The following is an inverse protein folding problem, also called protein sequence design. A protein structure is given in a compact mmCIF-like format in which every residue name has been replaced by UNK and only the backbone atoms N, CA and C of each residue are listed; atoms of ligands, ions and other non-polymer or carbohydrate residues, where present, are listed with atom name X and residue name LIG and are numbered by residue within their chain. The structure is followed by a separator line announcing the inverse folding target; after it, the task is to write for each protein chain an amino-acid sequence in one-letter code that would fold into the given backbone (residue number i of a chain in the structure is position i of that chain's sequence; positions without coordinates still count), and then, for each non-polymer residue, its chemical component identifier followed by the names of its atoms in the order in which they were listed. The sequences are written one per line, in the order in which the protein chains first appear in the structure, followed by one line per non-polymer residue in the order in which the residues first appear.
data_IF_676072244579
#
_entry.id   IF_676072244579
#
_cell.length_a   1.000
_cell.length_b   1.000
_cell.length_c   1.000
_cell.angle_alpha   90.00
_cell.angle_beta   90.00
_cell.angle_gamma   90.00
#
_symmetry.space_group_name_H-M   'P 1'
#
loop_
_entity.id
_entity.type
_entity.pdbx_description
1 polymer ?
#
# COMPACT_ATOMS: atom_id res chain seq x y z
N UNK A 1 -4.79 96.11 -12.53
CA UNK A 1 -6.30 96.07 -12.44
C UNK A 1 -6.73 94.40 -12.19
N UNK A 2 -7.65 94.16 -10.94
CA UNK A 2 -8.63 94.94 -10.35
C UNK A 2 -10.04 94.10 -11.20
N UNK A 3 -10.64 93.26 -10.11
CA UNK A 3 -10.88 92.81 -9.07
C UNK A 3 -10.60 91.71 -8.71
N UNK A 4 -10.47 90.89 -7.21
CA UNK A 4 -11.06 90.35 -5.92
C UNK A 4 -12.63 89.75 -5.74
N UNK A 5 -12.56 88.77 -4.74
CA UNK A 5 -13.59 87.73 -4.25
C UNK A 5 -14.25 86.77 -4.98
N UNK A 6 -14.79 85.34 -4.44
CA UNK A 6 -14.42 85.09 -3.00
C UNK A 6 -15.81 84.01 -3.04
N UNK A 7 -15.99 82.92 -2.19
CA UNK A 7 -16.83 81.93 -1.94
C UNK A 7 -17.59 80.94 -2.38
N UNK A 8 -17.23 79.42 -1.81
CA UNK A 8 -18.01 78.65 -1.43
C UNK A 8 -19.46 78.22 -2.00
N UNK A 9 -19.13 77.25 -2.59
CA UNK A 9 -20.25 75.83 -1.53
C UNK A 9 -20.43 74.24 -2.13
N UNK A 10 -20.40 73.72 -1.26
CA UNK A 10 -20.75 72.04 -1.21
C UNK A 10 -21.49 71.70 -2.47
N UNK A 11 -20.99 70.23 -3.22
CA UNK A 11 -21.70 69.27 -3.52
C UNK A 11 -21.22 68.23 -3.11
N UNK A 12 -20.77 66.99 -2.88
CA UNK A 12 -20.41 65.57 -3.21
C UNK A 12 -21.16 64.77 -3.69
N UNK A 13 -20.77 63.99 -5.30
CA UNK A 13 -21.21 63.06 -6.25
C UNK A 13 -20.35 62.07 -6.69
N UNK A 14 -20.51 61.04 -5.70
CA UNK A 14 -19.83 59.48 -6.41
C UNK A 14 -18.53 59.58 -7.68
N UNK A 15 -17.62 58.83 -6.92
CA UNK A 15 -16.34 57.74 -7.44
C UNK A 15 -17.42 56.87 -7.06
N UNK A 16 -18.03 56.16 -8.33
CA UNK A 16 -18.20 55.03 -8.26
C UNK A 16 -16.90 53.66 -8.69
N UNK A 17 -16.30 52.96 -7.19
CA UNK A 17 -15.07 52.80 -6.87
C UNK A 17 -15.54 50.83 -7.12
N UNK A 18 -15.59 50.76 -8.53
CA UNK A 18 -16.21 49.26 -8.75
C UNK A 18 -15.08 48.04 -8.25
N UNK A 19 -15.27 47.63 -7.11
CA UNK A 19 -14.78 46.53 -6.63
C UNK A 19 -15.35 45.24 -6.83
N UNK A 20 -14.79 44.72 -8.09
CA UNK A 20 -15.44 43.60 -8.80
C UNK A 20 -14.95 42.42 -7.53
N UNK A 21 -16.06 42.13 -7.16
CA UNK A 21 -16.32 40.74 -5.82
C UNK A 21 -16.12 39.96 -6.61
N UNK A 22 -14.67 39.27 -6.96
CA UNK A 22 -14.37 37.85 -7.30
C UNK A 22 -14.71 36.86 -6.52
N UNK A 23 -15.62 36.52 -6.84
CA UNK A 23 -16.31 35.32 -5.82
C UNK A 23 -15.41 33.75 -6.56
N UNK A 24 -14.27 33.58 -5.43
CA UNK A 24 -13.66 32.55 -6.12
C UNK A 24 -14.55 31.19 -5.71
N UNK A 25 -15.22 30.25 -6.52
CA UNK A 25 -16.22 29.40 -6.19
C UNK A 25 -15.06 28.04 -5.84
N UNK A 26 -14.77 28.03 -4.22
CA UNK A 26 -14.05 26.80 -3.81
C UNK A 26 -15.08 25.67 -4.11
N UNK A 27 -14.64 25.20 -5.11
CA UNK A 27 -15.16 24.12 -4.96
C UNK A 27 -14.72 22.65 -4.31
N UNK A 28 -14.99 22.72 -3.38
CA UNK A 28 -15.40 21.69 -2.17
C UNK A 28 -15.63 20.50 -2.49
N UNK A 29 -14.60 19.97 -3.52
CA UNK A 29 -15.05 18.23 -3.75
C UNK A 29 -15.36 17.07 -2.76
N UNK A 30 -16.90 17.13 -2.57
CA UNK A 30 -16.97 16.31 -1.66
C UNK A 30 -16.34 14.90 -1.55
N UNK A 31 -15.83 14.73 -0.47
CA UNK A 31 -15.36 13.25 -0.05
C UNK A 31 -16.53 12.15 -0.29
N UNK A 32 -16.41 10.82 -0.37
CA UNK A 32 -17.00 9.57 -0.07
C UNK A 32 -17.24 9.37 1.24
N UNK A 33 -18.55 10.02 1.28
CA UNK A 33 -19.28 9.51 3.03
C UNK A 33 -19.65 8.17 3.58
N UNK A 34 -19.81 7.65 4.70
CA UNK A 34 -19.78 6.86 5.20
C UNK A 34 -20.93 5.68 4.63
N UNK A 35 -22.22 6.75 4.56
CA UNK A 35 -23.60 6.26 3.97
C UNK A 35 -23.16 5.94 2.88
N UNK A 36 -22.44 6.38 1.71
CA UNK A 36 -21.82 5.96 0.27
C UNK A 36 -21.15 4.34 0.45
N UNK A 37 -20.28 4.77 1.36
CA UNK A 37 -19.66 3.46 2.10
C UNK A 37 -20.39 2.12 2.34
N UNK A 38 -21.43 2.19 2.88
CA UNK A 38 -22.65 1.43 3.36
C UNK A 38 -23.27 1.05 2.17
N UNK A 39 -23.80 1.56 1.22
CA UNK A 39 -24.45 1.56 0.21
C UNK A 39 -24.07 0.80 -0.66
N UNK A 40 -22.55 0.99 -0.89
CA UNK A 40 -21.78 0.16 -1.86
C UNK A 40 -21.62 -0.96 -1.56
N UNK A 41 -21.09 -1.55 -0.20
CA UNK A 41 -21.02 -2.51 0.50
C UNK A 41 -22.45 -3.35 0.17
N UNK A 42 -23.50 -2.72 0.38
CA UNK A 42 -24.51 -3.65 0.43
C UNK A 42 -24.91 -4.00 -1.13
N UNK A 43 -24.77 -3.30 -2.18
CA UNK A 43 -24.84 -3.24 -3.83
C UNK A 43 -24.01 -4.61 -4.12
N UNK A 44 -22.37 -4.50 -3.37
CA UNK A 44 -21.54 -5.89 -3.62
C UNK A 44 -22.39 -6.82 -3.03
N UNK A 45 -22.95 -6.77 -2.01
CA UNK A 45 -23.84 -8.25 -1.89
C UNK A 45 -24.34 -8.63 -2.71
N UNK A 46 -25.59 -7.89 -3.02
CA UNK A 46 -26.78 -7.81 -3.79
C UNK A 46 -26.27 -8.37 -5.29
N UNK A 47 -25.10 -7.83 -5.66
CA UNK A 47 -24.67 -8.52 -7.03
C UNK A 47 -23.89 -9.50 -6.98
N UNK A 48 -23.46 -9.96 -5.65
CA UNK A 48 -22.82 -11.40 -5.58
C UNK A 48 -22.76 -12.43 -6.43
N UNK A 49 -22.01 -12.90 -7.53
CA UNK A 49 -22.23 -14.07 -8.26
C UNK A 49 -22.22 -15.47 -7.12
N UNK A 50 -23.28 -16.15 -7.07
CA UNK A 50 -23.24 -17.52 -5.58
C UNK A 50 -21.79 -18.21 -6.52
N UNK A 51 -20.85 -18.75 -5.78
CA UNK A 51 -19.80 -19.83 -6.50
C UNK A 51 -19.91 -20.70 -4.93
N UNK A 52 -19.65 -22.28 -4.86
CA UNK A 52 -19.75 -23.15 -3.86
C UNK A 52 -18.19 -23.08 -3.45
N UNK A 53 -16.90 -22.05 -3.18
CA UNK A 53 -15.59 -21.97 -2.54
C UNK A 53 -15.54 -20.63 -2.18
N UNK A 54 -16.31 -19.58 -2.01
CA UNK A 54 -16.25 -18.31 -1.24
C UNK A 54 -17.10 -18.31 -0.19
N UNK A 55 -16.93 -17.72 0.68
CA UNK A 55 -18.04 -17.43 2.01
C UNK A 55 -18.31 -15.84 2.15
N UNK A 56 -20.00 -15.98 3.05
CA UNK A 56 -20.43 -14.94 3.29
C UNK A 56 -22.01 -14.79 2.17
N UNK A 57 -22.59 -13.92 2.19
CA UNK A 57 -23.80 -13.17 1.39
C UNK A 57 -22.45 -12.60 -0.14
N UNK A 58 -21.79 -12.08 0.39
CA UNK A 58 -20.38 -11.48 -0.63
C UNK A 58 -19.41 -12.13 -1.14
N UNK A 59 -19.90 -13.01 -0.99
CA UNK A 59 -18.56 -14.29 -1.52
C UNK A 59 -16.93 -13.56 -1.57
N UNK A 60 -16.74 -13.99 0.00
CA UNK A 60 -15.31 -13.78 -0.15
C UNK A 60 -14.11 -15.23 -0.34
N UNK A 61 -13.23 -14.95 -0.43
CA UNK A 61 -12.03 -15.80 -0.16
C UNK A 61 -11.51 -15.84 1.27
N UNK A 62 -11.47 -17.16 1.92
CA UNK A 62 -10.93 -17.38 3.15
C UNK A 62 -9.59 -16.25 3.50
N UNK A 63 -9.04 -16.38 2.68
CA UNK A 63 -7.71 -15.30 3.05
C UNK A 63 -8.11 -13.78 2.97
N UNK A 64 -8.60 -13.28 2.36
CA UNK A 64 -8.72 -11.62 2.46
C UNK A 64 -9.64 -11.90 3.79
N UNK A 65 -10.59 -12.32 4.38
CA UNK A 65 -11.08 -12.11 5.73
C UNK A 65 -10.21 -12.39 6.66
N UNK A 66 -9.03 -13.34 7.26
CA UNK A 66 -8.09 -13.05 8.36
C UNK A 66 -7.43 -12.00 7.79
N UNK A 67 -6.47 -11.51 7.07
CA UNK A 67 -6.26 -10.25 6.32
C UNK A 67 -7.01 -9.06 6.87
N UNK A 68 -8.10 -8.57 6.16
CA UNK A 68 -9.23 -7.62 6.90
C UNK A 68 -9.51 -7.24 7.71
N UNK A 69 -10.01 -8.68 8.39
CA UNK A 69 -10.23 -9.02 9.65
C UNK A 69 -9.00 -8.11 10.60
N UNK A 70 -7.66 -8.48 10.36
CA UNK A 70 -6.45 -8.44 11.27
C UNK A 70 -6.40 -6.80 10.88
N UNK A 71 -6.51 -6.19 9.86
CA UNK A 71 -6.48 -4.90 9.57
C UNK A 71 -7.88 -4.26 10.30
N UNK A 72 -8.35 -4.50 10.16
CA UNK A 72 -9.92 -3.26 10.53
C UNK A 72 -10.15 -3.71 11.91
N UNK A 73 -9.81 -4.72 12.35
CA UNK A 73 -10.51 -4.76 14.35
C UNK A 73 -9.31 -4.90 14.97
N UNK A 74 -7.86 -5.29 14.51
CA UNK A 74 -6.57 -5.89 15.44
C UNK A 74 -6.59 -7.26 15.49
N UNK A 75 -7.48 -7.87 15.26
CA UNK A 75 -7.39 -9.45 15.03
C UNK A 75 -8.00 -10.21 13.94
N UNK A 76 -6.98 -11.14 13.28
CA UNK A 76 -7.62 -12.12 12.63
C UNK A 76 -8.69 -12.94 13.29
N UNK A 77 -9.74 -12.91 11.75
CA UNK A 77 -11.09 -13.83 12.00
C UNK A 77 -10.95 -15.46 11.13
N UNK A 78 -11.24 -15.98 11.76
CA UNK A 78 -11.75 -17.60 10.86
C UNK A 78 -12.52 -17.29 9.80
N UNK A 79 -13.05 -18.01 8.95
CA UNK A 79 -14.00 -17.92 8.31
C UNK A 79 -15.39 -18.29 8.99
N UNK A 80 -15.62 -19.39 9.78
CA UNK A 80 -16.59 -19.81 10.73
C UNK A 80 -16.66 -18.32 11.53
N UNK A 81 -16.17 -17.58 12.54
CA UNK A 81 -16.52 -16.32 13.03
C UNK A 81 -16.80 -15.23 11.99
N UNK A 82 -16.79 -15.08 10.53
CA UNK A 82 -16.76 -13.81 10.38
C UNK A 82 -18.79 -14.18 9.87
N UNK A 83 -18.80 -15.47 9.03
CA UNK A 83 -20.20 -16.05 8.75
C UNK A 83 -21.05 -16.20 9.73
N UNK A 84 -20.53 -16.54 11.19
CA UNK A 84 -21.34 -16.23 12.10
C UNK A 84 -22.09 -14.53 12.93
N UNK A 85 -21.19 -13.65 12.47
CA UNK A 85 -21.77 -12.90 13.05
C UNK A 85 -21.99 -11.37 11.74
N UNK A 86 -22.90 -11.34 11.55
CA UNK A 86 -23.49 -10.47 10.12
C UNK A 86 -22.81 -8.73 10.08
N UNK A 87 -23.46 -8.36 11.08
CA UNK A 87 -22.37 -6.99 11.31
C UNK A 87 -21.04 -6.64 11.69
N UNK A 88 -20.42 -8.24 11.74
CA UNK A 88 -18.67 -7.87 11.77
C UNK A 88 -18.38 -8.01 11.05
N UNK A 89 -18.62 -8.47 9.50
CA UNK A 89 -18.72 -8.98 8.23
C UNK A 89 -18.89 -7.45 7.81
N UNK A 90 -20.22 -6.90 7.69
CA UNK A 90 -20.54 -5.62 6.90
C UNK A 90 -19.36 -4.95 7.49
N UNK A 91 -18.78 -4.81 8.86
CA UNK A 91 -18.16 -3.62 9.63
C UNK A 91 -16.72 -3.56 8.81
N UNK A 92 -16.01 -4.90 8.75
CA UNK A 92 -14.79 -5.26 7.95
C UNK A 92 -15.28 -4.91 6.61
N UNK A 93 -15.89 -5.26 5.97
CA UNK A 93 -16.18 -4.69 4.64
C UNK A 93 -16.00 -3.36 4.42
N UNK A 94 -16.74 -2.33 5.45
CA UNK A 94 -17.19 -1.26 4.96
C UNK A 94 -15.60 -0.31 5.30
N UNK A 95 -15.03 -0.49 6.81
CA UNK A 95 -13.95 -0.27 6.32
C UNK A 95 -12.79 -0.71 5.40
N UNK A 96 -12.71 -2.26 4.79
CA UNK A 96 -11.82 -2.32 3.74
C UNK A 96 -12.20 -1.36 1.88
N UNK A 97 -14.00 -1.31 1.99
CA UNK A 97 -14.28 -1.10 0.64
C UNK A 97 -14.21 0.64 0.98
N UNK A 98 -14.54 1.22 2.60
CA UNK A 98 -14.34 2.78 1.93
C UNK A 98 -13.47 3.28 1.54
N UNK A 99 -11.71 2.61 2.11
CA UNK A 99 -10.47 2.65 1.45
C UNK A 99 -10.76 2.51 0.17
N UNK A 100 -10.85 1.57 -0.69
CA UNK A 100 -10.73 1.54 -1.87
C UNK A 100 -11.43 2.17 -2.67
N UNK A 101 -12.54 2.35 -2.31
CA UNK A 101 -13.76 3.12 -3.31
C UNK A 101 -13.19 5.00 -2.96
N UNK A 102 -12.52 5.32 -1.84
CA UNK A 102 -12.07 6.45 -1.76
C UNK A 102 -10.75 6.73 -3.18
N UNK A 103 -9.88 5.62 -2.90
CA UNK A 103 -8.88 5.69 -3.38
C UNK A 103 -9.21 5.63 -5.19
N UNK A 104 -10.07 5.09 -5.50
CA UNK A 104 -10.92 4.61 -6.92
C UNK A 104 -11.73 6.02 -7.31
N UNK A 105 -11.61 7.19 -6.68
CA UNK A 105 -12.70 8.17 -6.52
C UNK A 105 -11.99 9.05 -6.70
N UNK A 106 -10.67 9.27 -6.44
CA UNK A 106 -9.37 10.19 -7.05
C UNK A 106 -8.55 9.66 -7.97
N UNK A 107 -8.95 8.27 -8.03
CA UNK A 107 -7.99 8.42 -9.59
C UNK A 107 -9.11 8.18 -10.87
N UNK A 108 -10.63 8.33 -10.76
CA UNK A 108 -11.46 8.42 -11.75
C UNK A 108 -11.69 9.82 -11.79
N UNK A 109 -10.70 11.16 -11.34
CA UNK A 109 -10.85 12.42 -11.59
C UNK A 109 -12.15 12.79 -10.22
N UNK A 110 -12.68 12.27 -9.51
CA UNK A 110 -13.74 12.55 -8.60
C UNK A 110 -14.86 12.16 -8.94
N UNK A 111 -15.29 11.08 -10.05
CA UNK A 111 -16.39 10.85 -11.25
C UNK A 111 -16.75 9.74 -10.20
N UNK A 112 -17.80 9.82 -9.18
CA UNK A 112 -18.44 8.93 -8.02
C UNK A 112 -18.94 7.23 -8.94
N UNK A 113 -19.41 7.57 -9.89
CA UNK A 113 -20.11 6.75 -10.97
C UNK A 113 -18.56 5.60 -11.33
N UNK A 114 -17.77 6.05 -11.85
CA UNK A 114 -16.51 5.42 -12.42
C UNK A 114 -15.95 4.87 -11.20
N UNK A 115 -15.81 5.71 -10.29
CA UNK A 115 -14.89 5.01 -9.34
C UNK A 115 -16.03 3.67 -8.60
N UNK A 116 -17.34 3.37 -7.95
CA UNK A 116 -18.11 2.32 -7.92
C UNK A 116 -17.68 1.36 -9.03
N UNK A 117 -18.05 1.51 -9.99
CA UNK A 117 -17.42 0.97 -11.26
C UNK A 117 -16.05 0.09 -11.38
N UNK A 118 -15.10 1.47 -11.13
CA UNK A 118 -13.48 0.62 -11.13
C UNK A 118 -13.66 0.11 -9.39
N UNK A 119 -14.48 0.06 -8.52
CA UNK A 119 -14.20 -0.83 -7.11
C UNK A 119 -14.76 -1.70 -7.52
N UNK A 120 -15.83 -1.77 -7.62
CA UNK A 120 -16.49 -3.41 -8.17
C UNK A 120 -15.59 -4.26 -9.34
N UNK A 121 -14.51 -3.83 -10.01
CA UNK A 121 -14.23 -4.56 -11.14
C UNK A 121 -12.81 -4.89 -10.49
N UNK A 122 -11.56 -3.97 -9.00
CA UNK A 122 -11.23 -4.07 -8.05
C UNK A 122 -12.06 -5.45 -7.49
N UNK A 123 -13.07 -5.49 -6.94
CA UNK A 123 -13.74 -6.94 -5.92
C UNK A 123 -13.51 -7.89 -6.63
N UNK A 124 -14.04 -7.69 -8.09
CA UNK A 124 -14.04 -9.29 -8.96
C UNK A 124 -12.63 -9.75 -9.15
N UNK A 125 -11.70 -9.10 -10.03
CA UNK A 125 -11.13 -9.32 -10.34
C UNK A 125 -9.24 -8.51 -9.88
N UNK A 126 -9.54 -7.96 -8.57
CA UNK A 126 -7.91 -7.26 -8.42
C UNK A 126 -7.92 -6.13 -9.28
N UNK A 127 -8.48 -6.24 -10.31
CA UNK A 127 -7.76 -4.68 -11.43
C UNK A 127 -8.95 -3.40 -11.47
N UNK A 128 -9.11 -2.88 -11.19
CA UNK A 128 -9.83 -1.90 -11.14
C UNK A 128 -10.27 -1.44 -12.65
N UNK A 129 -9.38 -1.64 -13.26
CA UNK A 129 -9.10 -0.91 -14.84
C UNK A 129 -9.87 -1.44 -15.34
N UNK A 130 -10.28 -3.15 -15.12
CA UNK A 130 -11.01 -3.96 -16.14
C UNK A 130 -12.16 -3.68 -15.97
N UNK A 131 -13.16 -2.50 -15.22
CA UNK A 131 -14.40 -1.91 -15.23
C UNK A 131 -15.24 -1.78 -16.68
N UNK A 132 -14.64 -2.05 -17.41
CA UNK A 132 -15.17 -1.71 -18.92
C UNK A 132 -15.11 -2.85 -20.08
N UNK A 133 -14.62 -4.18 -19.63
CA UNK A 133 -13.90 -5.20 -19.98
C UNK A 133 -15.13 -6.77 -19.92
N UNK A 134 -15.78 -6.49 -21.60
CA UNK A 134 -16.43 -7.66 -21.13
C UNK A 134 -17.00 -8.28 -20.11
N UNK A 135 -17.66 -9.52 -19.64
CA UNK A 135 -18.21 -9.62 -18.60
C UNK A 135 -17.94 -8.67 -17.58
N UNK A 136 -17.02 -8.26 -17.32
CA UNK A 136 -16.95 -7.40 -15.71
C UNK A 136 -17.68 -6.34 -16.05
N UNK A 137 -17.65 -5.68 -16.79
CA UNK A 137 -18.74 -4.65 -17.32
C UNK A 137 -20.22 -4.65 -16.95
N UNK A 138 -20.41 -5.96 -17.09
CA UNK A 138 -22.07 -6.68 -16.70
C UNK A 138 -22.23 -6.52 -15.38
N UNK A 139 -20.99 -6.74 -14.46
CA UNK A 139 -21.18 -6.75 -12.95
C UNK A 139 -20.88 -5.76 -12.59
N UNK A 140 -19.95 -5.07 -12.96
CA UNK A 140 -19.47 -3.62 -12.37
C UNK A 140 -21.00 -2.70 -12.89
N UNK A 141 -21.58 -2.89 -13.77
CA UNK A 141 -22.99 -2.19 -13.85
C UNK A 141 -24.02 -2.18 -13.31
N UNK A 142 -23.87 -3.50 -12.78
CA UNK A 142 -25.19 -4.23 -11.80
C UNK A 142 -24.75 -3.61 -10.56
N UNK A 143 -23.69 -3.39 -10.26
CA UNK A 143 -23.44 -2.93 -8.82
C UNK A 143 -23.29 -1.44 -8.53
N UNK A 144 -23.19 -0.42 -10.00
CA UNK A 144 -23.37 0.67 -9.72
C UNK A 144 -25.21 0.80 -9.59
N UNK A 145 -25.76 0.46 -10.62
CA UNK A 145 -27.57 0.14 -10.25
C UNK A 145 -27.91 -0.12 -8.96
N UNK A 146 -27.69 -1.38 -8.24
CA UNK A 146 -27.58 -1.10 -6.83
C UNK A 146 -27.37 -0.21 -6.23
N UNK A 147 -25.62 0.17 -5.99
CA UNK A 147 -25.44 1.28 -5.30
C UNK A 147 -26.56 2.60 -5.35
N UNK A 148 -27.05 2.99 -6.80
CA UNK A 148 -27.99 3.94 -6.80
C UNK A 148 -29.15 4.10 -6.03
N UNK A 149 -29.77 2.78 -6.00
CA UNK A 149 -31.12 2.21 -5.43
C UNK A 149 -31.00 2.30 -3.71
N UNK A 150 -29.68 1.46 -3.22
CA UNK A 150 -29.46 1.27 -1.71
C UNK A 150 -29.67 3.17 -1.46
N UNK A 151 -28.59 4.08 -2.01
CA UNK A 151 -28.52 5.71 -1.94
C UNK A 151 -29.96 6.02 -1.69
N UNK A 152 -31.09 5.58 -2.78
CA UNK A 152 -32.67 5.97 -2.20
C UNK A 152 -32.94 5.65 -1.44
N UNK A 153 -33.08 4.31 -1.07
CA UNK A 153 -33.68 4.05 0.28
C UNK A 153 -32.89 4.41 1.46
N UNK A 154 -31.61 5.19 1.48
CA UNK A 154 -31.20 5.70 2.63
C UNK A 154 -31.92 6.77 3.77
N UNK A 155 -33.00 7.85 2.25
CA UNK A 155 -32.66 9.06 2.71
C UNK A 155 -34.78 9.81 2.92
N UNK A 156 -35.14 10.16 3.45
CA UNK A 156 -35.01 10.26 4.89
C UNK A 156 -35.75 10.38 6.15
N UNK A 157 -36.28 8.84 6.46
CA UNK A 157 -37.14 7.99 7.39
C UNK A 157 -36.36 7.18 8.36
N UNK A 158 -34.75 6.43 8.23
CA UNK A 158 -34.41 5.66 9.54
C UNK A 158 -33.29 6.25 9.72
N UNK A 159 -33.14 7.35 10.55
CA UNK A 159 -32.18 7.78 11.95
C UNK A 159 -32.57 6.63 13.07
N UNK A 160 -32.74 5.82 12.75
CA UNK A 160 -32.57 4.55 14.07
C UNK A 160 -31.53 4.29 14.44
N UNK A 161 -30.30 4.92 15.44
CA UNK A 161 -29.44 4.35 16.29
C UNK A 161 -28.24 3.78 15.47
N UNK A 162 -27.40 4.74 15.00
CA UNK A 162 -25.82 4.07 15.83
C UNK A 162 -25.75 4.97 17.40
N UNK A 163 -26.26 4.04 18.07
CA UNK A 163 -25.80 4.38 18.98
C UNK A 163 -24.47 3.98 19.56
N UNK A 164 -23.54 4.93 19.72
CA UNK A 164 -22.22 4.97 19.74
C UNK A 164 -21.50 3.59 20.54
N UNK A 165 -20.42 2.85 19.87
CA UNK A 165 -20.49 1.54 21.42
C UNK A 165 -19.54 2.17 22.29
N UNK A 166 -19.69 2.27 23.20
CA UNK A 166 -18.74 2.05 24.35
C UNK A 166 -17.59 0.88 24.33
N UNK A 167 -16.27 1.55 23.88
CA UNK A 167 -15.39 0.63 24.11
C UNK A 167 -15.53 -0.73 24.62
N UNK A 168 -15.72 -2.07 24.22
CA UNK A 168 -16.02 -2.81 25.61
C UNK A 168 -14.64 -3.05 26.60
N UNK A 169 -15.24 -2.82 27.91
CA UNK A 169 -14.34 -2.65 29.18
C UNK A 169 -13.65 -3.99 29.27
N UNK A 170 -12.51 -4.18 29.05
CA UNK A 170 -12.15 -5.68 29.16
C UNK A 170 -12.35 -6.45 30.40
N UNK A 171 -12.94 -7.48 30.63
CA UNK A 171 -13.19 -8.41 31.50
C UNK A 171 -12.26 -8.83 31.98
N UNK A 172 -11.62 -8.80 33.38
CA UNK A 172 -10.28 -8.31 34.03
C UNK A 172 -10.10 -9.97 34.16
N UNK A 173 -9.01 -10.74 32.95
CA UNK A 173 -9.04 -12.38 33.31
C UNK A 173 -8.15 -12.56 34.61
N UNK A 174 -8.52 -11.83 35.70
CA UNK A 174 -7.65 -12.59 36.91
C UNK A 174 -8.46 -13.24 37.78
N UNK A 175 -8.65 -14.62 37.16
CA UNK A 175 -8.50 -15.95 38.55
C UNK A 175 -9.07 -17.07 38.00
N UNK A 176 -8.26 -18.21 37.34
CA UNK A 176 -8.53 -19.66 37.80
C UNK A 176 -7.15 -20.41 38.02
N UNK A 177 -6.58 -20.73 38.94
CA UNK A 177 -5.77 -21.39 39.25
C UNK A 177 -6.20 -22.99 39.81
N UNK A 178 -5.75 -23.99 39.65
CA UNK A 178 -5.67 -25.83 39.82
C UNK A 178 -7.27 -26.15 39.29
N UNK A 179 -7.19 -27.25 38.41
CA UNK A 179 -5.89 -28.28 38.82
C UNK A 179 -6.14 -29.34 37.66
N UNK A 180 -5.10 -30.14 36.90
CA UNK A 180 -4.91 -31.28 35.87
C UNK A 180 -5.37 -32.35 36.64
N UNK A 181 -6.09 -33.39 35.86
CA UNK A 181 -5.51 -34.81 34.77
C UNK A 181 -6.14 -35.50 33.79
N UNK A 182 -5.22 -36.24 33.20
CA UNK A 182 -4.04 -37.10 33.31
C UNK A 182 -3.45 -37.58 32.16
N UNK A 183 -2.19 -37.46 31.82
CA UNK A 183 -1.70 -38.83 30.99
C UNK A 183 -1.81 -40.04 31.31
N UNK A 184 -2.18 -41.10 29.25
CA UNK A 184 -1.40 -42.20 29.73
C UNK A 184 -1.65 -42.12 28.20
N UNK A 185 -0.69 -43.59 28.02
CA UNK A 185 0.01 -43.74 26.75
C UNK A 185 -0.36 -45.20 26.16
N UNK A 186 -0.76 -45.33 24.72
CA UNK A 186 0.07 -46.14 24.15
C UNK A 186 -0.09 -46.64 22.53
N UNK A 187 1.35 -46.61 22.09
CA UNK A 187 2.22 -47.59 21.27
C UNK A 187 0.78 -48.37 20.17
N UNK A 188 0.86 -48.12 18.86
CA UNK A 188 1.50 -49.19 18.15
C UNK A 188 1.58 -48.74 16.41
N UNK A 189 2.81 -49.29 16.26
CA UNK A 189 3.20 -48.77 14.73
C UNK A 189 2.92 -50.46 13.88
N UNK A 190 2.92 -50.29 12.54
CA UNK A 190 4.20 -50.86 11.87
C UNK A 190 4.31 -50.51 10.16
N UNK A 191 5.14 -50.17 9.82
CA UNK A 191 5.93 -50.22 8.72
C UNK A 191 5.69 -50.10 7.34
N UNK A 192 6.05 -49.97 6.27
CA UNK A 192 7.60 -49.91 5.88
C UNK A 192 7.96 -49.30 4.35
N UNK A 193 9.32 -49.04 3.98
CA UNK A 193 9.86 -49.32 3.41
C UNK A 193 10.42 -47.89 2.05
N UNK A 194 10.31 -47.43 1.40
CA UNK A 194 12.15 -47.93 1.11
C UNK A 194 13.35 -46.84 0.82
N UNK A 195 14.52 -46.77 1.46
CA UNK A 195 15.50 -46.61 0.68
C UNK A 195 16.11 -47.58 -0.66
N UNK A 196 17.15 -47.08 -1.30
CA UNK A 196 18.04 -46.88 -1.34
C UNK A 196 18.53 -45.60 -2.01
N UNK A 197 19.96 -44.07 -0.86
CA UNK A 197 21.43 -44.89 -0.83
C UNK A 197 22.18 -44.71 -2.54
N UNK A 198 23.18 -44.17 -2.52
CA UNK A 198 24.91 -43.48 -2.19
C UNK A 198 25.91 -43.22 -2.88
N UNK A 199 26.47 -42.40 -2.62
CA UNK A 199 28.30 -42.01 -3.13
C UNK A 199 28.47 -40.90 -3.36
N UNK A 200 29.19 -40.32 -2.91
CA UNK A 200 30.36 -39.90 -3.40
C UNK A 200 31.74 -40.57 -2.84
N UNK A 201 32.96 -41.08 -3.33
CA UNK A 201 33.96 -39.94 -2.84
C UNK A 201 35.26 -40.28 -3.93
N UNK A 202 36.17 -39.35 -3.21
CA UNK A 202 37.84 -39.53 -3.96
C UNK A 202 38.32 -39.28 -5.36
N UNK A 203 39.15 -38.01 -5.20
CA UNK A 203 40.89 -37.69 -5.62
C UNK A 203 41.46 -38.74 -4.86
N UNK A 204 42.54 -39.05 -6.10
CA UNK A 204 43.66 -38.42 -6.23
C UNK A 204 44.89 -38.09 -7.54
N UNK A 205 45.77 -37.81 -7.29
CA UNK A 205 47.17 -37.91 -7.79
C UNK A 205 47.64 -37.37 -9.19
N UNK A 206 48.33 -36.42 -9.14
CA UNK A 206 49.12 -35.87 -10.35
C UNK A 206 50.67 -36.92 -10.58
N UNK A 207 50.91 -36.68 -12.21
CA UNK A 207 52.02 -35.51 -11.72
C UNK A 207 52.03 -35.02 -13.82
N UNK A 208 52.37 -34.56 -14.48
CA UNK A 208 54.17 -33.73 -13.93
C UNK A 208 54.62 -32.85 -14.97
N UNK A 209 55.73 -32.43 -15.16
CA UNK A 209 56.90 -31.35 -15.46
C UNK A 209 56.60 -31.11 -17.16
N UNK A 210 56.81 -29.49 -17.73
CA UNK A 210 57.73 -29.34 -18.56
C UNK A 210 57.50 -27.90 -18.21
N UNK A 211 58.28 -26.87 -18.49
CA UNK A 211 58.59 -25.43 -18.75
C UNK A 211 60.31 -25.01 -20.00
N UNK A 212 60.38 -23.90 -20.32
CA UNK A 212 59.51 -23.01 -20.40
C UNK A 212 59.44 -22.10 -22.08
N UNK A 213 58.46 -20.99 -21.24
CA UNK A 213 58.74 -19.83 -22.22
C UNK A 213 58.47 -18.86 -21.85
N UNK A 214 58.88 -17.83 -21.58
CA UNK A 214 58.80 -16.53 -21.18
C UNK A 214 58.15 -15.58 -22.36
N UNK A 215 56.61 -15.23 -21.61
CA UNK A 215 56.21 -14.01 -22.66
C UNK A 215 56.45 -12.63 -21.45
N UNK A 216 56.91 -11.26 -23.16
CA UNK A 216 57.48 -10.05 -22.47
C UNK A 216 56.24 -9.35 -21.54
N UNK A 217 56.20 -8.52 -20.79
CA UNK A 217 55.44 -8.26 -19.71
C UNK A 217 54.84 -6.58 -20.48
N UNK A 218 53.55 -6.84 -20.61
CA UNK A 218 52.16 -5.71 -21.31
C UNK A 218 52.68 -4.36 -20.75
N UNK A 219 52.57 -3.55 -21.46
CA UNK A 219 52.61 -1.69 -20.77
C UNK A 219 51.58 -1.65 -19.75
N UNK A 220 52.05 -1.07 -18.69
CA UNK A 220 51.24 -0.78 -17.18
C UNK A 220 50.52 0.23 -18.14
N UNK A 221 49.46 0.20 -18.41
CA UNK A 221 48.58 1.50 -18.41
C UNK A 221 47.30 1.65 -17.14
N UNK A 222 48.29 2.76 -16.34
CA UNK A 222 47.55 3.34 -15.26
C UNK A 222 46.62 4.18 -15.23
N UNK A 223 45.17 3.15 -16.06
CA UNK A 223 43.90 3.71 -16.10
C UNK A 223 43.55 3.57 -14.73
N UNK A 224 42.86 4.76 -13.59
CA UNK A 224 42.17 4.38 -12.72
C UNK A 224 41.09 3.62 -12.83
N UNK A 225 40.62 2.32 -12.00
CA UNK A 225 39.72 1.34 -12.28
C UNK A 225 38.32 2.82 -12.11
N UNK A 226 37.62 2.31 -12.99
CA UNK A 226 36.38 3.09 -13.60
C UNK A 226 35.34 2.58 -12.06
N UNK A 227 34.89 3.74 -11.15
CA UNK A 227 34.81 3.72 -9.93
C UNK A 227 33.26 2.28 -10.53
N UNK A 228 32.66 1.48 -9.65
CA UNK A 228 31.86 0.10 -10.05
C UNK A 228 30.54 1.33 -9.85
N UNK A 229 29.51 1.10 -10.34
CA UNK A 229 28.24 1.21 -10.39
C UNK A 229 27.68 0.40 -9.13
N UNK A 230 26.47 1.00 -9.14
CA UNK A 230 25.33 0.81 -7.92
C UNK A 230 25.10 -0.93 -7.64
N UNK A 231 25.71 -1.39 -6.89
CA UNK A 231 25.53 -2.92 -7.16
C UNK A 231 24.57 -3.74 -6.19
N UNK A 232 24.35 -5.00 -6.93
CA UNK A 232 22.73 -5.61 -6.04
C UNK A 232 23.01 -5.68 -4.92
N UNK A 233 23.93 -5.89 -3.99
CA UNK A 233 24.10 -5.85 -2.58
C UNK A 233 23.41 -4.53 -1.84
N UNK A 234 24.31 -3.47 -2.16
CA UNK A 234 23.80 -1.56 -2.31
C UNK A 234 22.37 -1.94 -2.20
N UNK A 235 21.99 -1.97 -3.01
CA UNK A 235 20.17 -1.86 -3.66
C UNK A 235 19.23 -2.88 -2.71
N UNK A 236 20.13 -4.27 -2.17
CA UNK A 236 19.39 -5.31 -0.78
C UNK A 236 19.41 -4.20 -0.12
N UNK A 237 20.95 -3.97 0.38
CA UNK A 237 20.73 -3.15 1.97
C UNK A 237 20.29 -2.16 1.99
N UNK A 238 19.66 -1.38 1.21
CA UNK A 238 18.77 0.18 1.15
C UNK A 238 17.49 -0.15 1.28
N UNK A 239 16.72 -1.78 0.31
CA UNK A 239 15.61 -1.90 0.64
C UNK A 239 15.40 -2.74 2.12
N UNK A 240 16.61 -3.40 2.47
CA UNK A 240 16.08 -3.55 4.05
C UNK A 240 15.96 -2.22 5.04
N UNK A 241 17.24 -1.54 5.18
CA UNK A 241 17.71 -0.12 5.50
C UNK A 241 16.25 0.47 5.72
N UNK A 242 15.37 0.93 4.75
CA UNK A 242 13.41 1.19 4.41
C UNK A 242 13.27 0.70 5.32
N UNK A 243 13.17 -0.13 5.37
CA UNK A 243 12.30 -1.36 6.14
C UNK A 243 12.30 -0.84 7.77
N UNK A 244 13.65 -0.54 8.56
CA UNK A 244 14.03 -0.95 9.70
C UNK A 244 13.76 0.35 10.11
N UNK A 245 14.11 1.32 9.46
CA UNK A 245 13.67 2.78 9.51
C UNK A 245 12.40 3.29 9.35
N UNK A 246 11.64 2.29 8.76
CA UNK A 246 10.01 2.57 8.84
C UNK A 246 9.23 2.56 10.11
N UNK A 247 8.62 3.71 10.39
CA UNK A 247 7.75 3.68 11.52
C UNK A 247 7.06 2.78 12.06
N UNK A 248 7.20 2.16 13.21
CA UNK A 248 6.07 0.98 13.24
C UNK A 248 4.57 1.25 13.70
N UNK A 249 4.70 2.97 13.87
CA UNK A 249 3.52 3.50 14.91
C UNK A 249 2.47 4.33 14.09
N UNK A 250 3.02 4.46 12.79
CA UNK A 250 1.73 5.34 12.23
C UNK A 250 0.45 4.83 12.09
N UNK A 251 -0.10 5.72 12.16
CA UNK A 251 -1.81 6.02 12.40
C UNK A 251 -2.39 4.59 11.44
N UNK A 252 -3.66 3.89 11.77
CA UNK A 252 -3.99 2.71 10.98
C UNK A 252 -4.61 3.32 9.39
N UNK A 253 -4.77 4.76 9.75
CA UNK A 253 -5.66 5.83 8.74
C UNK A 253 -4.30 5.64 7.45
N UNK A 254 -3.52 5.59 7.58
CA UNK A 254 -2.56 6.38 6.72
C UNK A 254 -2.12 4.93 5.39
N UNK A 255 -3.09 3.93 5.74
CA UNK A 255 -3.43 2.86 4.58
C UNK A 255 -2.17 2.09 3.85
N UNK A 256 -1.00 2.45 4.50
CA UNK A 256 -0.09 1.52 4.28
C UNK A 256 -0.02 0.71 4.35
N UNK A 257 0.96 -0.25 3.05
CA UNK A 257 0.79 -1.80 2.75
C UNK A 257 2.16 -2.28 3.11
N UNK A 258 2.31 -3.67 3.55
CA UNK A 258 3.87 -4.43 3.95
C UNK A 258 4.42 -4.00 5.74
N UNK A 259 5.86 -4.09 5.37
CA UNK A 259 6.74 -3.92 6.30
C UNK A 259 7.72 -2.71 6.09
N UNK A 260 7.13 -2.15 4.58
CA UNK A 260 8.24 -1.26 4.38
C UNK A 260 7.04 -0.25 4.19
N UNK A 261 5.82 0.00 4.37
CA UNK A 261 4.74 1.27 4.32
C UNK A 261 4.53 1.80 3.26
N UNK A 262 3.94 1.32 2.16
CA UNK A 262 4.07 1.68 1.05
C UNK A 262 2.13 1.62 0.29
N UNK A 263 2.12 3.03 -0.46
CA UNK A 263 0.74 3.10 -0.70
C UNK A 263 -0.03 1.81 -1.87
N UNK A 264 -0.87 1.98 -1.92
CA UNK A 264 -1.85 0.65 -3.10
C UNK A 264 -1.33 1.26 -4.42
N UNK A 265 -0.96 2.86 -4.62
CA UNK A 265 -1.37 3.47 -5.88
C UNK A 265 0.55 3.35 -6.68
N UNK A 266 1.13 3.31 -5.36
CA UNK A 266 2.83 2.61 -5.73
C UNK A 266 2.57 1.37 -5.95
N UNK A 267 2.10 0.43 -5.05
CA UNK A 267 2.11 -0.91 -5.23
C UNK A 267 1.66 -1.32 -6.73
N UNK A 268 0.87 -0.71 -7.35
CA UNK A 268 0.07 -1.19 -8.86
C UNK A 268 0.87 -0.67 -9.79
N UNK A 269 1.60 0.44 -9.59
CA UNK A 269 2.72 1.31 -10.21
C UNK A 269 3.45 0.46 -10.62
N UNK A 270 4.30 -0.25 -9.60
CA UNK A 270 5.93 -0.28 -9.57
C UNK A 270 5.61 -1.99 -9.43
N UNK A 271 4.56 -2.48 -9.36
CA UNK A 271 4.68 -4.58 -9.87
C UNK A 271 4.06 -4.35 -11.69
N UNK A 272 3.34 -3.16 -12.32
CA UNK A 272 3.45 -3.37 -13.34
C UNK A 272 4.50 -2.67 -14.27
N UNK A 273 5.31 -2.25 -13.63
CA UNK A 273 6.38 -1.71 -14.23
C UNK A 273 7.25 -3.30 -14.31
N UNK A 274 7.52 -3.71 -12.70
CA UNK A 274 9.14 -4.41 -12.43
C UNK A 274 8.41 -5.33 -12.86
N UNK A 275 6.93 -5.94 -12.96
CA UNK A 275 6.57 -7.86 -13.13
C UNK A 275 5.80 -8.20 -14.09
N UNK A 276 5.54 -6.54 -14.88
CA UNK A 276 4.56 -6.72 -16.03
C UNK A 276 2.80 -7.06 -16.03
N UNK A 277 3.18 -7.32 -14.77
CA UNK A 277 1.93 -7.37 -13.67
C UNK A 277 1.43 -6.35 -12.29
N UNK A 278 0.14 -6.12 -12.71
CA UNK A 278 -0.42 -5.25 -11.20
C UNK A 278 -0.40 -6.83 -9.92
N UNK A 279 -0.11 -6.07 -8.99
CA UNK A 279 -0.59 -6.60 -7.79
C UNK A 279 -1.76 -5.90 -7.05
N UNK A 280 -2.52 -6.51 -5.87
CA UNK A 280 -3.16 -6.03 -5.29
C UNK A 280 -2.45 -5.77 -4.21
N UNK A 281 -2.42 -4.54 -3.37
CA UNK A 281 -2.32 -4.29 -1.99
C UNK A 281 -2.35 -5.33 -1.21
N UNK A 282 -2.58 -6.63 -1.05
CA UNK A 282 -3.12 -7.51 -0.02
C UNK A 282 -2.53 -8.69 -1.31
N UNK A 283 -2.23 -9.15 -1.94
CA UNK A 283 -1.46 -9.79 -2.31
C UNK A 283 0.61 -9.51 -2.80
N UNK A 284 0.66 -8.20 -2.67
CA UNK A 284 2.02 -7.29 -2.16
C UNK A 284 1.90 -7.35 -0.78
N UNK A 285 1.38 -7.37 0.07
CA UNK A 285 1.53 -7.65 1.69
C UNK A 285 1.77 -9.16 2.27
N UNK A 286 1.46 -9.95 1.78
CA UNK A 286 0.71 -11.52 1.83
C UNK A 286 2.30 -11.70 1.71
N UNK A 287 2.83 -11.70 0.80
CA UNK A 287 4.52 -12.30 0.19
C UNK A 287 5.88 -11.16 0.20
N UNK A 288 6.22 -11.48 1.24
CA UNK A 288 7.28 -10.74 1.53
C UNK A 288 8.33 -10.92 0.30
N UNK A 289 8.72 -11.82 0.01
CA UNK A 289 9.59 -12.03 -0.83
C UNK A 289 9.04 -11.32 -1.98
N UNK A 290 7.49 -11.20 -3.07
CA UNK A 290 7.52 -10.69 -3.78
C UNK A 290 7.55 -9.01 -3.64
N UNK A 291 7.35 -8.29 -2.27
CA UNK A 291 7.66 -7.37 -1.95
C UNK A 291 9.21 -6.89 -2.25
N UNK A 292 9.99 -7.83 -1.94
CA UNK A 292 11.27 -7.68 -1.73
C UNK A 292 11.73 -7.22 -3.25
N UNK A 293 11.25 -8.41 -4.49
CA UNK A 293 11.30 -8.08 -5.70
C UNK A 293 10.90 -7.12 -6.37
N UNK A 294 9.71 -6.51 -5.91
CA UNK A 294 9.60 -5.63 -6.84
C UNK A 294 10.27 -4.05 -6.49
N UNK A 295 10.60 -3.66 -4.72
CA UNK A 295 11.54 -3.06 -4.24
C UNK A 295 12.32 -2.83 -4.47
N UNK A 296 13.39 -3.88 -4.81
CA UNK A 296 14.39 -3.86 -5.18
C UNK A 296 14.52 -3.66 -6.97
N UNK A 297 13.80 -3.77 -7.80
CA UNK A 297 13.73 -3.20 -9.22
C UNK A 297 13.53 -1.34 -8.67
N UNK A 298 12.39 -1.56 -8.23
CA UNK A 298 12.19 0.19 -8.20
C UNK A 298 13.22 1.23 -7.19
N UNK A 299 13.38 0.71 -6.39
CA UNK A 299 14.93 1.47 -5.64
C UNK A 299 16.20 1.05 -5.86
N UNK A 300 16.20 -0.35 -7.20
CA UNK A 300 17.37 0.17 -7.82
C UNK A 300 17.78 1.06 -8.85
N UNK A 301 16.33 1.04 -9.61
CA UNK A 301 16.55 2.36 -10.34
C UNK A 301 16.88 3.50 -10.03
N UNK A 302 15.81 3.94 -8.72
CA UNK A 302 16.16 5.23 -8.26
C UNK A 302 17.85 5.61 -7.89
N UNK A 303 18.50 4.43 -6.87
CA UNK A 303 19.72 4.52 -6.34
C UNK A 303 20.58 4.79 -7.19
N UNK A 304 20.15 4.04 -8.61
CA UNK A 304 21.13 4.24 -10.06
C UNK A 304 21.19 5.60 -10.78
N UNK A 305 19.83 6.44 -10.19
CA UNK A 305 19.92 7.98 -11.03
C UNK A 305 20.23 8.66 -9.77
N UNK A 306 19.83 8.24 -8.47
CA UNK A 306 20.79 9.66 -7.50
C UNK A 306 21.77 9.08 -7.21
N UNK A 307 22.44 8.09 -7.67
CA UNK A 307 24.30 7.84 -7.42
C UNK A 307 24.44 8.75 -8.73
N UNK A 308 24.31 8.98 -9.79
CA UNK A 308 24.33 9.96 -10.80
C UNK A 308 24.76 11.23 -10.40
N UNK A 309 23.66 11.68 -9.84
CA UNK A 309 23.12 12.31 -9.50
C UNK A 309 24.34 13.36 -8.00
N UNK A 310 24.44 12.28 -7.23
CA UNK A 310 25.26 12.87 -6.34
C UNK A 310 26.62 12.49 -6.60
N UNK A 311 27.10 12.92 -7.65
CA UNK A 311 28.81 12.27 -8.28
C UNK A 311 29.20 11.55 -7.83
N UNK A 312 28.73 10.28 -7.79
CA UNK A 312 28.79 9.31 -7.40
C UNK A 312 29.00 8.70 -6.01
N UNK A 313 28.71 9.52 -4.92
CA UNK A 313 28.80 9.63 -3.88
C UNK A 313 27.47 8.52 -3.31
N UNK A 314 28.03 7.17 -2.98
CA UNK A 314 26.56 6.40 -2.61
C UNK A 314 25.70 6.48 -1.42
N UNK A 315 26.39 7.47 -0.39
CA UNK A 315 25.82 8.01 0.89
C UNK A 315 24.74 8.82 0.85
N UNK A 316 25.27 10.20 0.06
CA UNK A 316 24.26 11.05 -0.23
C UNK A 316 22.90 10.44 -1.76
N UNK A 317 23.45 8.72 -2.06
CA UNK A 317 22.43 8.71 -3.17
C UNK A 317 21.55 8.05 -2.41
N UNK A 318 21.56 7.05 -1.44
CA UNK A 318 21.27 6.87 -0.54
C UNK A 318 20.36 7.08 0.38
N UNK A 319 20.74 8.26 0.82
CA UNK A 319 19.73 9.52 1.53
C UNK A 319 18.68 9.88 0.23
N UNK A 320 19.16 10.48 -0.66
CA UNK A 320 18.65 11.25 -1.39
C UNK A 320 17.27 10.09 -2.27
N UNK A 321 17.23 8.54 -2.00
CA UNK A 321 16.51 7.33 -2.44
C UNK A 321 15.55 7.18 -1.45
N UNK A 322 15.91 7.92 -0.34
CA UNK A 322 15.30 8.16 1.06
C UNK A 322 13.87 8.73 1.14
N UNK A 323 14.61 10.25 0.64
CA UNK A 323 13.76 11.40 0.52
C UNK A 323 12.42 11.23 -0.29
N UNK A 324 13.14 10.56 -1.67
CA UNK A 324 12.24 10.28 -2.81
C UNK A 324 11.39 9.34 -2.53
N UNK A 325 11.63 8.01 -1.62
CA UNK A 325 10.92 7.41 -0.70
C UNK A 325 9.62 8.01 0.25
N UNK A 326 10.00 8.68 0.77
CA UNK A 326 8.82 9.26 1.66
C UNK A 326 8.37 10.33 1.04
N UNK A 327 8.92 11.45 0.49
CA UNK A 327 7.91 12.29 0.00
C UNK A 327 7.94 12.91 -1.76
N UNK A 328 8.61 11.94 -2.38
CA UNK A 328 8.49 12.17 -3.61
C UNK A 328 9.85 12.73 -4.42
N UNK A 329 10.31 13.92 -3.36
CA UNK A 329 11.68 14.28 -4.07
C UNK A 329 12.73 14.25 -3.05
N UNK A 330 13.76 13.55 -4.12
CA UNK A 330 15.16 13.51 -3.51
C UNK A 330 15.73 15.24 -3.06
N UNK A 331 15.66 16.19 -3.31
CA UNK A 331 16.16 17.18 -2.71
C UNK A 331 16.42 17.40 -1.53
N UNK A 332 14.88 17.00 -0.48
CA UNK A 332 14.27 17.10 0.64
C UNK A 332 15.38 16.10 1.74
N UNK A 333 16.21 15.54 1.41
CA UNK A 333 16.94 14.52 1.82
C UNK A 333 18.08 15.23 3.30
N UNK A 334 17.84 16.74 3.45
CA UNK A 334 18.35 17.41 4.55
C UNK A 334 17.69 18.41 5.04
N UNK A 335 15.97 18.48 4.77
CA UNK A 335 15.45 18.66 5.31
C UNK A 335 14.52 18.63 6.28
N UNK A 336 14.35 19.07 7.95
CA UNK A 336 13.68 18.58 8.62
C UNK A 336 13.03 17.18 9.22
N UNK A 337 11.97 16.91 9.40
CA UNK A 337 11.27 15.97 9.54
C UNK A 337 12.20 14.00 8.80
N UNK A 338 12.39 14.68 7.18
CA UNK A 338 12.48 13.99 6.15
C UNK A 338 14.30 13.51 5.93
N UNK A 339 14.72 14.72 6.67
CA UNK A 339 16.32 15.16 7.08
C UNK A 339 16.87 13.76 7.79
N UNK A 340 15.85 13.63 9.22
CA UNK A 340 15.79 13.10 10.06
C UNK A 340 16.01 11.25 9.61
N UNK A 341 14.55 10.98 8.87
CA UNK A 341 14.27 9.96 8.24
C UNK A 341 15.28 9.11 7.59
N UNK A 342 16.10 9.69 6.39
CA UNK A 342 17.27 9.96 5.42
C UNK A 342 18.43 9.42 6.49
N UNK A 343 18.57 10.29 7.63
CA UNK A 343 19.79 10.15 8.49
C UNK A 343 19.49 8.72 9.36
N UNK A 344 18.08 7.89 9.47
CA UNK A 344 18.15 6.48 9.77
C UNK A 344 18.32 5.84 9.16
N UNK A 345 17.70 6.05 8.00
CA UNK A 345 18.02 5.08 6.84
C UNK A 345 19.62 4.51 6.55
N UNK A 346 20.20 5.77 6.68
CA UNK A 346 21.69 5.79 5.95
C UNK A 346 22.13 5.11 7.47
N UNK A 347 21.78 4.90 8.76
CA UNK A 347 22.42 4.33 9.82
C UNK A 347 22.10 2.83 9.87
N UNK A 348 20.83 2.58 9.47
CA UNK A 348 20.59 1.53 9.14
C UNK A 348 21.35 0.41 7.63
N UNK A 349 21.55 1.37 6.89
CA UNK A 349 22.46 1.24 5.34
C UNK A 349 24.11 0.59 6.10
N UNK A 350 24.81 1.70 6.55
CA UNK A 350 25.91 1.14 7.08
C UNK A 350 26.67 -0.10 8.13
N UNK A 351 24.67 -0.61 8.49
CA UNK A 351 25.15 -1.48 9.58
C UNK A 351 25.09 -3.14 8.41
N UNK A 352 24.60 -3.56 7.22
CA UNK A 352 24.25 -3.91 6.50
C UNK A 352 25.24 -4.32 5.38
#
# INVERSE_FOLDING_TARGET
MQKITNYLLSTITSHYLWIGLLVISINVQAAISDEQVAAFVEALRLAAPKSGNLYSDWQIKAANISTWSQRCLGRSLTTSEFEADLEIARAILECKMGHVLREQYELSKYNEAVAVQRTAAWWMTGVAEQYQNGNIANYTQKVLNLYYQELKNVSPAATKSLTTPVPPTLPNSQNRETTPPPVSANTESPNSSAFPDTESPTLPVSPDTESPTLPLPPPVSNTPPASPGVTEKQITDLVEAIRLATPKNRNLDDNLYSEWQIKPSAIRSWSRECLQQELTPDDFAANPQMSRTILKCKIGQILKQEYTVSNKDIFVAVRRTAAWWISGDPQQYKTGVIGDYTLKVLEFYLQL
#
